data_IF_518393930326
#
_entry.id   IF_518393930326
#
_cell.length_a   1.000
_cell.length_b   1.000
_cell.length_c   1.000
_cell.angle_alpha   90.00
_cell.angle_beta   90.00
_cell.angle_gamma   90.00
#
_symmetry.space_group_name_H-M   'P 1'
#
loop_
_entity.id
_entity.type
_entity.pdbx_description
1 polymer ?
#
# COMPACT_ATOMS: atom_id res chain seq x y z
N UNK A 1 -8.11 12.64 8.85
CA UNK A 1 -6.85 11.82 7.52
C UNK A 1 -7.43 10.42 8.08
N UNK A 2 -7.53 9.37 6.54
CA UNK A 2 -7.68 8.02 6.87
C UNK A 2 -9.17 7.42 6.40
N UNK A 3 -9.96 8.63 6.45
CA UNK A 3 -11.44 8.41 5.42
C UNK A 3 -11.31 8.70 3.94
N UNK A 4 -12.62 7.89 3.42
CA UNK A 4 -13.12 7.57 2.12
C UNK A 4 -12.45 8.48 1.06
N UNK A 5 -12.06 9.76 1.76
CA UNK A 5 -11.79 10.74 0.79
C UNK A 5 -9.96 11.28 0.65
N UNK A 6 -9.57 10.62 1.82
CA UNK A 6 -8.14 11.11 2.54
C UNK A 6 -7.04 11.01 0.66
N UNK A 7 -7.17 9.84 0.15
CA UNK A 7 -6.27 9.77 -0.64
C UNK A 7 -6.43 10.62 -1.40
N UNK A 8 -7.73 11.04 -1.91
CA UNK A 8 -8.07 12.01 -2.87
C UNK A 8 -7.61 13.24 -2.64
N UNK A 9 -8.13 13.85 -1.13
CA UNK A 9 -7.22 14.85 -0.93
C UNK A 9 -5.67 15.23 -0.89
N UNK A 10 -4.83 14.08 -0.35
CA UNK A 10 -3.83 14.21 -0.46
C UNK A 10 -3.15 14.25 -1.51
N UNK A 11 -3.26 13.46 -2.76
CA UNK A 11 -2.72 13.44 -4.13
C UNK A 11 -3.02 14.72 -4.99
N UNK A 12 -4.32 15.32 -4.87
CA UNK A 12 -4.72 16.01 -5.05
C UNK A 12 -4.07 17.60 -4.79
N UNK A 13 -3.82 17.81 -3.76
CA UNK A 13 -3.89 19.11 -2.76
C UNK A 13 -2.64 18.99 -1.96
N UNK A 14 -2.03 17.92 -1.45
CA UNK A 14 -1.07 18.09 -0.22
C UNK A 14 0.44 17.54 -0.67
N UNK A 15 -0.30 16.75 -1.97
CA UNK A 15 1.14 16.18 -2.27
C UNK A 15 1.90 17.68 -3.77
N UNK A 16 0.97 18.33 -4.02
CA UNK A 16 0.98 19.28 -5.27
C UNK A 16 2.06 20.22 -4.68
N UNK A 17 2.27 20.62 -2.96
CA UNK A 17 3.17 21.38 -2.42
C UNK A 17 2.21 22.42 -2.01
N UNK A 18 2.53 22.56 -0.48
CA UNK A 18 2.17 24.40 0.05
C UNK A 18 1.93 25.53 -0.85
N UNK A 19 1.07 26.92 -1.08
CA UNK A 19 1.38 27.61 -1.38
C UNK A 19 1.46 27.54 -3.15
N UNK A 20 1.42 26.43 -3.93
CA UNK A 20 1.48 26.03 -4.92
C UNK A 20 -0.06 26.31 -5.60
N UNK A 21 -0.04 27.16 -6.66
CA UNK A 21 -1.75 27.34 -7.44
C UNK A 21 -1.45 26.27 -8.74
N UNK A 22 -2.70 25.50 -8.95
CA UNK A 22 -2.54 24.47 -9.72
C UNK A 22 -3.61 24.17 -10.63
N UNK A 23 -3.93 23.94 -11.63
CA UNK A 23 -5.14 23.73 -12.12
C UNK A 23 -5.68 22.20 -12.24
N UNK A 24 -7.40 22.31 -11.45
CA UNK A 24 -7.26 20.84 -11.52
C UNK A 24 -7.80 20.04 -13.46
N UNK A 25 -8.16 18.81 -13.52
CA UNK A 25 -8.04 17.84 -14.50
C UNK A 25 -9.38 19.11 -15.13
N UNK A 26 -9.29 18.53 -16.39
CA UNK A 26 -10.33 19.28 -17.73
C UNK A 26 -11.82 18.22 -17.56
N UNK A 27 -11.96 17.10 -16.96
CA UNK A 27 -12.92 16.25 -16.47
C UNK A 27 -13.71 16.79 -15.11
N UNK A 28 -12.37 17.45 -14.01
CA UNK A 28 -13.42 18.75 -12.54
C UNK A 28 -13.05 19.89 -13.03
N UNK A 29 -13.13 20.31 -14.65
CA UNK A 29 -13.26 22.01 -14.58
C UNK A 29 -12.45 22.75 -14.30
N UNK A 30 -11.51 22.36 -14.42
CA UNK A 30 -10.06 22.83 -14.79
C UNK A 30 -9.68 24.23 -13.77
N UNK A 31 -10.71 24.07 -12.63
CA UNK A 31 -10.16 24.74 -11.60
C UNK A 31 -8.93 25.08 -10.86
N UNK A 32 -8.78 26.32 -10.90
CA UNK A 32 -7.34 26.82 -9.60
C UNK A 32 -7.43 26.28 -8.10
N UNK A 33 -6.77 25.48 -8.09
CA UNK A 33 -6.29 24.72 -6.50
C UNK A 33 -5.36 25.26 -5.74
N UNK A 34 -5.21 25.36 -4.51
CA UNK A 34 -3.98 25.59 -3.34
C UNK A 34 -4.16 25.01 -2.56
N UNK A 35 -3.11 24.38 -2.00
CA UNK A 35 -3.34 23.31 -0.89
C UNK A 35 -2.58 24.64 0.57
N UNK A 36 -3.14 25.11 1.39
CA UNK A 36 -2.43 26.04 2.34
C UNK A 36 -2.65 25.52 3.52
N UNK A 37 -1.48 24.69 4.12
CA UNK A 37 -1.69 23.85 5.80
C UNK A 37 -1.87 24.94 6.80
N UNK A 38 -2.81 24.41 7.81
CA UNK A 38 -3.05 25.21 8.21
C UNK A 38 -2.75 24.02 10.11
N UNK A 39 -2.24 24.58 11.41
CA UNK A 39 -1.95 23.73 12.21
C UNK A 39 -2.51 24.18 13.37
N UNK A 40 -2.77 23.18 14.26
CA UNK A 40 -3.45 24.17 15.62
C UNK A 40 -2.54 25.74 16.12
N UNK A 41 -1.35 25.53 16.32
CA UNK A 41 -0.64 26.57 16.64
C UNK A 41 -0.73 27.75 15.99
N UNK A 42 -0.88 27.72 14.65
CA UNK A 42 -1.23 28.85 13.74
C UNK A 42 -2.78 29.87 14.11
N UNK A 43 -3.31 28.73 14.59
CA UNK A 43 -4.84 29.24 15.00
C UNK A 43 -5.05 30.02 16.46
N UNK A 44 -4.35 31.50 16.32
CA UNK A 44 -3.71 32.00 17.99
C UNK A 44 -5.32 32.54 18.69
N UNK A 45 -6.12 32.58 17.73
CA UNK A 45 -7.62 32.62 18.44
C UNK A 45 -7.87 31.91 19.17
N UNK A 46 -8.07 30.20 18.88
CA UNK A 46 -8.32 29.32 19.45
C UNK A 46 -7.60 29.18 20.63
N UNK A 47 -6.40 29.00 20.47
CA UNK A 47 -5.55 28.60 21.52
C UNK A 47 -5.58 30.13 22.49
N UNK A 48 -5.90 31.43 22.48
CA UNK A 48 -6.02 32.54 23.23
C UNK A 48 -7.76 32.28 24.21
N UNK A 49 -8.32 31.66 23.14
CA UNK A 49 -10.10 31.22 23.96
C UNK A 49 -9.63 30.26 24.27
N UNK A 50 -9.31 29.25 24.12
CA UNK A 50 -9.62 27.78 24.24
C UNK A 50 -7.67 27.14 24.86
N UNK A 51 -7.39 27.67 25.41
CA UNK A 51 -5.83 26.77 26.33
C UNK A 51 -5.89 25.45 26.57
N UNK A 52 -6.86 24.92 26.72
CA UNK A 52 -7.18 23.42 27.37
C UNK A 52 -7.75 22.61 25.90
N UNK A 53 -7.70 23.43 24.77
CA UNK A 53 -8.38 22.44 23.45
C UNK A 53 -6.90 21.28 23.26
N UNK A 54 -5.36 22.15 23.53
CA UNK A 54 -4.70 21.13 23.14
C UNK A 54 -4.22 20.10 24.24
N UNK A 55 -5.07 20.11 25.20
CA UNK A 55 -5.05 18.98 26.36
C UNK A 55 -6.31 18.12 25.77
N UNK A 56 -7.50 18.61 25.14
CA UNK A 56 -8.44 17.86 24.96
C UNK A 56 -8.47 16.71 23.54
N UNK A 57 -7.64 16.95 22.76
CA UNK A 57 -6.45 17.06 21.67
C UNK A 57 -6.14 15.80 22.18
N UNK A 58 -4.86 15.67 23.00
CA UNK A 58 -4.51 14.92 23.66
C UNK A 58 -5.03 13.69 23.82
N UNK A 59 -6.42 13.90 25.00
CA UNK A 59 -7.10 13.35 25.56
C UNK A 59 -7.57 12.32 24.62
N UNK A 60 -7.66 12.05 22.97
CA UNK A 60 -8.38 11.26 22.47
C UNK A 60 -7.79 9.72 22.41
N UNK A 61 -6.86 9.70 22.73
CA UNK A 61 -6.06 8.12 22.84
C UNK A 61 -5.46 7.76 22.10
N UNK A 62 -5.83 7.72 20.66
CA UNK A 62 -5.26 7.18 19.28
C UNK A 62 -3.50 8.36 18.66
N UNK A 63 -2.72 7.94 19.02
CA UNK A 63 -1.54 9.39 19.13
C UNK A 63 -1.03 9.94 17.54
N UNK A 64 -1.88 8.41 16.80
CA UNK A 64 -1.40 8.94 15.37
C UNK A 64 -2.81 10.21 15.05
N UNK A 65 -3.96 9.67 15.46
CA UNK A 65 -4.98 10.40 14.73
C UNK A 65 -4.97 12.21 15.91
N UNK A 66 -4.45 11.87 16.82
CA UNK A 66 -3.73 13.16 17.41
C UNK A 66 -2.56 13.67 16.56
N UNK A 67 -1.51 13.38 16.31
CA UNK A 67 -0.36 13.67 15.60
C UNK A 67 -1.10 14.36 14.24
N UNK A 68 -1.91 13.96 13.49
CA UNK A 68 -2.60 14.14 12.50
C UNK A 68 -3.39 15.32 12.67
N UNK A 69 -4.12 15.82 13.52
CA UNK A 69 -5.32 16.95 13.86
C UNK A 69 -4.30 17.99 14.23
N UNK A 70 -2.80 18.00 15.57
CA UNK A 70 -2.03 18.54 15.80
C UNK A 70 -0.90 19.47 14.77
N UNK A 71 -0.12 18.30 13.93
CA UNK A 71 0.70 18.84 12.92
C UNK A 71 -0.19 19.31 11.21
N UNK A 72 -1.30 18.56 11.32
CA UNK A 72 -1.66 18.71 9.64
C UNK A 72 -0.86 17.70 8.90
N UNK A 73 -0.85 16.39 10.01
CA UNK A 73 0.22 15.19 9.16
C UNK A 73 -0.82 14.53 8.02
N UNK A 74 -0.59 14.26 6.67
CA UNK A 74 -1.32 13.33 5.95
C UNK A 74 -1.24 11.88 5.68
N UNK A 75 0.39 11.28 6.57
CA UNK A 75 0.97 10.28 6.60
C UNK A 75 0.70 9.42 7.61
N UNK A 76 0.20 9.84 8.53
CA UNK A 76 -0.58 9.67 9.95
C UNK A 76 -1.36 8.52 8.99
N UNK A 77 -1.24 7.06 8.99
CA UNK A 77 -1.85 5.90 8.84
C UNK A 77 -3.01 5.70 10.33
N UNK A 78 -3.98 6.37 10.35
CA UNK A 78 -5.18 6.54 11.04
C UNK A 78 -6.06 5.45 11.57
N UNK A 79 -5.57 4.10 10.29
CA UNK A 79 -6.58 3.02 10.97
C UNK A 79 -6.14 2.01 10.05
N UNK A 80 -5.37 0.83 10.71
CA UNK A 80 -5.07 -0.32 10.13
C UNK A 80 -4.33 -1.38 11.14
N UNK A 81 -3.99 -2.48 11.21
CA UNK A 81 -3.67 -3.15 12.46
C UNK A 81 -2.55 -2.91 12.63
N UNK A 82 -1.57 -2.31 11.86
CA UNK A 82 -0.45 -1.99 12.10
C UNK A 82 -0.07 -0.55 12.93
N UNK A 83 -1.05 0.15 12.66
CA UNK A 83 -0.28 1.92 12.67
C UNK A 83 0.14 2.30 13.88
N UNK A 84 -0.02 1.76 14.96
CA UNK A 84 0.28 1.84 16.59
C UNK A 84 2.28 1.42 16.44
N UNK A 85 2.52 0.55 15.71
CA UNK A 85 3.92 -0.21 15.76
C UNK A 85 4.70 0.17 14.41
N UNK A 86 4.13 0.31 13.24
CA UNK A 86 4.66 0.95 12.02
C UNK A 86 5.17 2.04 11.91
N UNK A 87 6.59 1.79 11.88
CA UNK A 87 7.33 3.09 12.03
C UNK A 87 8.27 3.33 10.54
N UNK A 88 8.13 3.85 9.13
CA UNK A 88 9.04 3.91 8.16
C UNK A 88 10.49 4.24 8.16
N UNK A 89 11.09 4.39 9.16
CA UNK A 89 12.31 4.19 9.57
C UNK A 89 13.09 2.63 9.89
N UNK A 90 12.22 1.83 10.46
CA UNK A 90 12.51 0.64 10.78
C UNK A 90 12.17 -0.63 9.39
N UNK A 91 10.86 -0.33 9.00
CA UNK A 91 10.14 -0.88 8.32
C UNK A 91 10.10 -0.97 7.05
N UNK A 92 10.77 0.56 6.38
CA UNK A 92 11.19 1.03 4.74
C UNK A 92 12.66 0.33 4.90
N UNK A 93 13.05 -0.44 4.37
CA UNK A 93 14.16 -0.85 3.89
C UNK A 93 15.01 -0.14 3.15
N UNK A 94 15.93 0.15 2.24
CA UNK A 94 16.83 0.00 1.07
C UNK A 94 16.70 -0.93 0.24
N UNK A 95 16.37 -1.09 -1.19
CA UNK A 95 16.10 -2.60 -1.97
C UNK A 95 17.97 -3.34 -2.11
N UNK A 96 17.69 -4.18 -1.38
CA UNK A 96 19.05 -5.39 -1.47
C UNK A 96 18.84 -6.62 -2.21
N UNK A 97 19.76 -7.60 -2.77
CA UNK A 97 19.87 -8.50 -3.27
C UNK A 97 19.38 -9.90 -2.43
N UNK A 98 18.27 -10.20 -2.69
CA UNK A 98 16.95 -11.12 -2.04
C UNK A 98 18.05 -12.51 -1.74
N UNK A 99 18.77 -13.54 -1.01
CA UNK A 99 19.48 -14.29 -0.78
C UNK A 99 18.35 -15.46 -1.83
N UNK A 100 19.40 -16.83 -2.47
CA UNK A 100 18.48 -17.95 -3.08
C UNK A 100 17.60 -18.67 -2.35
N UNK A 101 18.16 -18.63 -0.91
CA UNK A 101 17.61 -19.05 0.16
C UNK A 101 16.32 -19.06 1.07
N UNK A 102 16.23 -17.66 0.58
CA UNK A 102 14.80 -17.16 1.14
C UNK A 102 13.55 -17.92 0.27
N UNK A 103 12.53 -17.90 1.01
CA UNK A 103 11.36 -18.37 0.23
C UNK A 103 10.88 -16.90 -0.36
N UNK A 104 10.17 -17.21 -1.31
CA UNK A 104 9.33 -15.98 -2.16
C UNK A 104 8.06 -16.66 -2.62
N UNK A 105 7.50 -15.68 -2.26
CA UNK A 105 6.01 -16.33 -2.40
C UNK A 105 5.41 -14.69 -2.67
N UNK A 106 4.11 -15.32 -3.37
CA UNK A 106 3.02 -13.73 -3.27
C UNK A 106 1.76 -13.89 -2.53
N UNK A 107 1.00 -12.74 -2.44
CA UNK A 107 -0.38 -12.67 -1.90
C UNK A 107 -1.30 -11.81 -2.97
N UNK A 108 -2.64 -12.35 -3.21
CA UNK A 108 -3.57 -11.48 -4.20
C UNK A 108 -4.36 -11.60 -3.66
N UNK A 109 -5.06 -10.51 -4.07
CA UNK A 109 -6.49 -9.71 -3.80
C UNK A 109 -6.89 -9.27 -5.13
N UNK A 110 -8.19 -10.34 -5.46
CA UNK A 110 -8.85 -10.43 -6.61
C UNK A 110 -10.02 -9.02 -6.58
N UNK A 111 -9.55 -8.40 -7.87
CA UNK A 111 -10.61 -7.64 -8.10
C UNK A 111 -10.93 -7.21 -9.56
N UNK A 112 -11.99 -6.59 -9.94
CA UNK A 112 -12.45 -6.34 -11.21
C UNK A 112 -13.03 -4.90 -11.45
N UNK A 113 -13.99 -4.21 -11.15
CA UNK A 113 -14.50 -2.78 -10.96
C UNK A 113 -13.50 -2.22 -9.48
N UNK A 114 -13.24 -3.42 -8.71
CA UNK A 114 -12.10 -2.90 -8.06
C UNK A 114 -10.73 -3.24 -8.04
N UNK A 115 -10.05 -1.97 -7.64
CA UNK A 115 -8.51 -2.75 -7.77
C UNK A 115 -8.37 -3.98 -7.26
N UNK A 116 -7.86 -5.20 -8.19
CA UNK A 116 -7.20 -6.13 -7.79
C UNK A 116 -5.84 -5.41 -7.08
N UNK A 117 -4.60 -6.51 -6.48
CA UNK A 117 -3.60 -6.32 -5.82
C UNK A 117 -2.66 -7.72 -5.86
N UNK A 118 -1.35 -8.18 -6.02
CA UNK A 118 -0.77 -8.68 -6.34
C UNK A 118 0.74 -8.04 -5.76
N UNK A 119 0.99 -9.32 -4.60
CA UNK A 119 2.30 -8.53 -3.79
C UNK A 119 3.31 -9.62 -3.50
N UNK A 120 4.62 -9.22 -3.74
CA UNK A 120 5.81 -10.49 -3.37
C UNK A 120 5.49 -10.27 -2.17
N UNK A 121 6.34 -11.41 -1.37
CA UNK A 121 7.16 -11.10 -0.42
C UNK A 121 8.13 -12.24 -0.20
N UNK A 122 9.19 -11.75 0.35
CA UNK A 122 10.56 -12.90 0.24
C UNK A 122 10.58 -13.21 2.38
N UNK A 123 10.56 -14.39 3.05
CA UNK A 123 10.83 -14.46 4.19
C UNK A 123 12.28 -15.20 4.34
N UNK A 124 12.61 -14.70 5.15
CA UNK A 124 14.17 -14.88 5.87
C UNK A 124 13.70 -16.20 6.37
N UNK A 125 15.04 -17.24 6.14
CA UNK A 125 15.69 -18.58 6.66
C UNK A 125 16.61 -18.30 7.54
N UNK A 126 16.87 -16.54 8.32
CA UNK A 126 17.67 -16.25 9.10
C UNK A 126 19.52 -16.72 9.06
N UNK A 127 19.22 -16.37 7.63
CA UNK A 127 21.03 -16.64 6.91
C UNK A 127 21.45 -15.25 6.50
N UNK A 128 22.56 -14.92 6.64
CA UNK A 128 23.32 -13.96 6.81
C UNK A 128 22.98 -13.26 5.50
N UNK A 129 23.01 -11.69 4.88
CA UNK A 129 22.67 -11.20 3.74
C UNK A 129 23.99 -9.89 3.37
N UNK A 130 23.92 -9.32 2.38
CA UNK A 130 24.49 -8.50 1.98
C UNK A 130 23.69 -7.23 1.74
N UNK A 131 23.60 -6.10 2.84
CA UNK A 131 22.33 -4.88 2.84
C UNK A 131 22.84 -3.97 1.16
N UNK A 132 21.85 -3.08 1.14
CA UNK A 132 22.18 -2.31 0.02
C UNK A 132 23.43 -1.34 0.21
N UNK A 133 23.95 -0.93 1.82
CA UNK A 133 25.15 -0.40 1.77
C UNK A 133 26.48 -0.97 1.46
N UNK A 134 26.44 -2.81 1.34
CA UNK A 134 27.40 -3.64 0.97
C UNK A 134 28.17 -4.49 2.42
N UNK A 135 27.13 -4.12 3.61
CA UNK A 135 27.31 -4.16 4.88
C UNK A 135 26.86 -5.95 4.69
N UNK A 136 27.22 -6.95 5.83
CA UNK A 136 26.81 -8.06 5.88
C UNK A 136 25.79 -7.71 7.40
N UNK A 137 24.83 -8.27 6.91
CA UNK A 137 23.37 -7.80 7.71
C UNK A 137 22.97 -9.06 7.96
N UNK A 138 22.04 -9.07 9.48
CA UNK A 138 21.08 -9.98 9.52
C UNK A 138 20.15 -9.93 9.67
N UNK A 139 18.84 -10.53 9.80
CA UNK A 139 17.21 -10.65 10.22
C UNK A 139 16.75 -12.05 10.98
N UNK A 140 15.96 -12.48 11.65
CA UNK A 140 15.52 -13.46 12.37
C UNK A 140 14.66 -14.20 11.02
N UNK A 141 15.10 -15.48 11.34
CA UNK A 141 14.13 -16.38 10.19
C UNK A 141 12.74 -15.99 10.32
N UNK A 142 11.87 -16.36 9.78
CA UNK A 142 10.51 -15.83 9.85
C UNK A 142 10.79 -14.23 9.01
N UNK A 143 11.44 -13.47 9.40
CA UNK A 143 10.96 -12.09 8.85
C UNK A 143 10.68 -11.95 7.32
N UNK A 144 9.63 -11.16 7.10
CA UNK A 144 9.05 -10.85 5.78
C UNK A 144 9.25 -9.26 5.44
N UNK A 145 9.60 -9.49 4.27
CA UNK A 145 9.69 -8.47 3.18
C UNK A 145 9.09 -8.13 2.03
N UNK A 146 8.37 -7.41 1.76
CA UNK A 146 7.58 -7.20 0.59
C UNK A 146 8.60 -6.48 -0.39
N UNK A 147 8.37 -7.42 -1.44
CA UNK A 147 9.48 -6.92 -2.67
C UNK A 147 9.09 -6.25 -4.49
N UNK A 148 8.01 -6.55 -3.73
CA UNK A 148 6.82 -6.34 -4.78
C UNK A 148 5.91 -5.96 -5.07
N UNK A 149 4.78 -5.19 -5.91
CA UNK A 149 3.80 -4.68 -5.89
C UNK A 149 3.18 -4.52 -7.57
N UNK A 150 1.98 -5.22 -7.66
CA UNK A 150 1.39 -4.83 -8.99
C UNK A 150 -0.37 -4.68 -8.62
N UNK A 151 -0.50 -3.66 -8.69
CA UNK A 151 -1.99 -2.57 -8.56
C UNK A 151 -2.58 -2.77 -9.75
N UNK A 152 -4.12 -3.23 -9.65
CA UNK A 152 -4.42 -2.91 -10.84
C UNK A 152 -5.31 -1.91 -11.07
N UNK A 153 -4.93 -0.83 -10.92
CA UNK A 153 -5.87 0.56 -10.97
C UNK A 153 -5.49 1.08 -11.80
N UNK A 154 -6.56 2.19 -12.25
CA UNK A 154 -6.35 3.47 -13.13
C UNK A 154 -6.27 4.74 -12.33
N UNK A 155 -5.94 5.96 -12.76
CA UNK A 155 -5.32 7.06 -12.28
C UNK A 155 -6.79 7.30 -10.89
N UNK A 156 -7.70 6.59 -10.71
CA UNK A 156 -8.83 7.22 -10.06
C UNK A 156 -8.64 5.93 -8.91
N UNK A 157 -7.78 4.83 -8.41
CA UNK A 157 -7.96 4.01 -8.39
C UNK A 157 -9.43 3.25 -8.02
N UNK A 158 -9.82 3.23 -9.53
CA UNK A 158 -10.81 2.29 -10.23
C UNK A 158 -10.01 0.70 -10.59
N UNK A 159 -10.88 -0.22 -10.50
CA UNK A 159 -10.30 -1.48 -11.13
C UNK A 159 -10.07 -1.35 -12.69
N UNK A 160 -9.57 -2.34 -13.31
CA UNK A 160 -9.45 -2.04 -14.81
C UNK A 160 -10.40 -2.74 -15.57
N UNK A 161 -11.06 -3.84 -14.62
CA UNK A 161 -11.98 -4.63 -15.10
C UNK A 161 -11.15 -5.74 -16.42
N UNK A 162 -10.07 -6.18 -15.57
CA UNK A 162 -9.57 -7.17 -16.77
C UNK A 162 -9.90 -8.30 -16.12
N UNK A 163 -10.08 -9.66 -17.29
CA UNK A 163 -10.42 -10.82 -16.89
C UNK A 163 -9.05 -11.85 -15.80
N UNK A 164 -9.60 -12.61 -15.35
CA UNK A 164 -8.70 -13.24 -14.39
C UNK A 164 -7.27 -13.68 -15.46
N UNK A 165 -7.40 -14.46 -16.39
CA UNK A 165 -6.42 -14.42 -17.77
C UNK A 165 -5.40 -13.12 -17.71
N UNK A 166 -6.16 -12.04 -18.36
CA UNK A 166 -5.18 -10.78 -18.52
C UNK A 166 -4.75 -10.57 -16.73
N UNK A 167 -5.29 -10.88 -16.14
CA UNK A 167 -4.41 -9.80 -14.87
C UNK A 167 -3.12 -11.05 -14.52
N UNK A 168 -3.43 -12.26 -14.65
CA UNK A 168 -2.46 -13.44 -14.47
C UNK A 168 -1.65 -13.08 -15.35
N UNK A 169 -1.54 -12.94 -16.73
CA UNK A 169 -0.49 -12.36 -17.37
C UNK A 169 0.45 -11.59 -17.45
N UNK A 170 0.07 -10.69 -16.78
CA UNK A 170 0.59 -9.26 -15.53
C UNK A 170 1.53 -9.75 -15.01
N UNK A 171 0.87 -10.66 -14.33
CA UNK A 171 1.42 -11.16 -13.17
C UNK A 171 2.82 -12.16 -13.74
N UNK A 172 2.79 -12.65 -14.38
CA UNK A 172 3.45 -13.90 -15.03
C UNK A 172 5.01 -13.02 -15.48
N UNK A 173 4.23 -11.80 -16.51
CA UNK A 173 5.68 -10.71 -16.89
C UNK A 173 6.09 -9.92 -16.14
N UNK A 174 5.20 -9.59 -14.96
CA UNK A 174 6.24 -8.60 -13.97
C UNK A 174 7.52 -9.88 -13.13
N UNK A 175 6.97 -11.23 -13.11
CA UNK A 175 7.80 -11.92 -12.66
C UNK A 175 8.80 -12.08 -13.19
N UNK A 176 8.76 -12.35 -15.45
CA UNK A 176 9.51 -12.37 -15.81
C UNK A 176 10.93 -11.30 -15.66
N UNK A 177 10.24 -10.12 -15.64
CA UNK A 177 10.75 -9.12 -16.16
C UNK A 177 11.73 -8.39 -14.51
N UNK A 178 11.51 -9.21 -13.65
CA UNK A 178 12.25 -9.05 -12.00
C UNK A 178 13.18 -10.21 -12.41
N UNK A 179 12.72 -11.37 -13.15
CA UNK A 179 13.63 -12.78 -12.81
C UNK A 179 13.20 -13.35 -12.13
N UNK A 180 11.91 -13.05 -11.40
CA UNK A 180 11.08 -14.00 -10.19
C UNK A 180 10.73 -15.36 -10.63
N UNK A 181 10.76 -15.58 -12.18
CA UNK A 181 9.29 -16.30 -12.66
C UNK A 181 10.22 -17.85 -12.29
N UNK A 182 9.12 -18.92 -11.91
CA UNK A 182 9.58 -19.67 -11.82
C UNK A 182 9.98 -20.08 -10.08
N UNK A 183 10.44 -19.14 -9.80
CA UNK A 183 10.92 -19.01 -7.91
C UNK A 183 9.73 -18.66 -7.06
N UNK A 184 8.73 -18.32 -7.48
CA UNK A 184 7.82 -17.68 -6.53
C UNK A 184 6.84 -18.83 -6.26
N UNK A 185 6.77 -19.04 -5.57
CA UNK A 185 5.41 -19.96 -4.76
C UNK A 185 3.94 -19.67 -4.85
N UNK A 186 3.34 -20.39 -4.47
CA UNK A 186 1.70 -20.31 -4.59
C UNK A 186 1.99 -19.77 -3.04
N UNK A 187 1.27 -18.22 -3.09
CA UNK A 187 1.07 -17.57 -1.53
C UNK A 187 -0.44 -17.31 -1.44
N UNK A 188 -1.15 -16.97 -0.61
CA UNK A 188 -2.35 -16.84 0.07
C UNK A 188 -3.37 -16.11 -1.04
N UNK A 189 -4.44 -16.18 -1.61
CA UNK A 189 -5.60 -15.31 -2.20
C UNK A 189 -6.48 -15.16 -1.30
N UNK A 190 -7.52 -14.37 -1.45
CA UNK A 190 -8.90 -14.36 -0.94
C UNK A 190 -9.74 -15.50 -1.63
N UNK A 191 -10.26 -16.30 -0.61
CA UNK A 191 -11.31 -17.58 -1.08
C UNK A 191 -12.09 -17.44 -2.17
N UNK A 192 -12.95 -16.41 -2.40
CA UNK A 192 -13.69 -16.21 -3.48
C UNK A 192 -13.33 -16.51 -4.46
N UNK A 193 -11.63 -16.41 -5.03
CA UNK A 193 -11.55 -16.84 -6.34
C UNK A 193 -11.58 -18.13 -6.71
N UNK A 194 -11.30 -19.34 -5.54
CA UNK A 194 -11.76 -20.38 -5.49
C UNK A 194 -12.93 -20.99 -5.55
N UNK A 195 -14.11 -20.54 -5.66
CA UNK A 195 -15.74 -20.36 -5.78
C UNK A 195 -16.10 -19.89 -7.17
N UNK A 196 -17.31 -20.96 -7.78
CA UNK A 196 -17.85 -20.39 -8.96
C UNK A 196 -19.16 -21.07 -9.05
N UNK A 197 -19.82 -19.96 -10.06
CA UNK A 197 -21.16 -20.82 -9.95
C UNK A 197 -21.08 -21.74 -10.73
N UNK A 198 -22.25 -22.97 -10.76
CA UNK A 198 -22.23 -24.57 -11.87
C UNK A 198 -22.13 -23.92 -13.35
N UNK A 199 -21.80 -24.38 -13.46
CA UNK A 199 -21.20 -24.67 -15.25
C UNK A 199 -20.29 -23.29 -15.60
N UNK A 200 -18.79 -22.77 -14.65
CA UNK A 200 -18.23 -21.72 -14.83
C UNK A 200 -17.13 -22.41 -14.44
N UNK A 201 -16.07 -21.79 -14.43
CA UNK A 201 -14.54 -21.72 -14.39
C UNK A 201 -14.24 -21.00 -13.20
N UNK A 202 -13.45 -21.04 -11.74
CA UNK A 202 -13.17 -20.67 -11.24
C UNK A 202 -11.46 -19.51 -11.67
N UNK A 203 -11.88 -18.48 -10.61
CA UNK A 203 -10.56 -17.08 -11.14
C UNK A 203 -9.89 -17.67 -10.84
N UNK A 204 -9.55 -18.66 -10.07
CA UNK A 204 -8.13 -19.58 -9.70
C UNK A 204 -7.77 -20.23 -10.67
N UNK A 205 -8.81 -21.32 -11.28
CA UNK A 205 -8.63 -22.22 -12.64
C UNK A 205 -8.11 -21.31 -13.31
N UNK A 206 -8.66 -20.20 -13.87
CA UNK A 206 -8.41 -19.46 -15.20
C UNK A 206 -6.85 -18.76 -14.87
N UNK A 207 -6.99 -18.47 -13.92
CA UNK A 207 -5.19 -17.96 -13.72
C UNK A 207 -3.72 -18.85 -13.77
N UNK A 208 -4.15 -19.84 -13.43
CA UNK A 208 -3.46 -21.50 -13.52
C UNK A 208 -3.27 -21.88 -14.36
N UNK A 209 -3.95 -21.64 -15.67
CA UNK A 209 -4.03 -21.69 -17.11
C UNK A 209 -2.72 -20.72 -17.80
N UNK A 210 -2.28 -20.37 -17.09
CA UNK A 210 -1.10 -18.99 -17.64
C UNK A 210 0.05 -19.40 -16.55
N UNK A 211 -0.12 -20.37 -15.54
CA UNK A 211 1.17 -20.67 -14.79
C UNK A 211 1.07 -19.95 -13.25
N UNK A 212 0.15 -19.00 -13.03
CA UNK A 212 0.21 -18.25 -11.69
C UNK A 212 -0.95 -19.26 -10.65
N UNK A 213 -0.55 -19.92 -9.93
CA UNK A 213 -1.41 -20.20 -8.61
C UNK A 213 -1.19 -19.79 -7.29
N UNK A 214 -2.49 -19.99 -6.89
CA UNK A 214 -2.27 -19.18 -5.43
C UNK A 214 -3.24 -20.68 -4.22
N UNK A 215 -2.49 -20.64 -2.99
CA UNK A 215 -3.47 -21.18 -2.31
C UNK A 215 -4.24 -20.37 -1.37
N UNK A 216 -5.44 -21.41 -0.34
CA UNK A 216 -6.44 -21.17 -0.26
C UNK A 216 -6.14 -20.08 1.70
N UNK A 217 -6.49 -19.00 1.87
CA UNK A 217 -6.26 -18.41 2.92
C UNK A 217 -6.89 -19.09 4.05
#
# INVERSE_FOLDING_TARGET
PGGVGHHYFKSNFVDMGAGHVFGAPEDEGSMRREYVPARLHDNKVLILNDPEYYQRLKGMGDTATVQAMLEGDWESLSSGGFADVWRAKYHVVKPFDIPVTWRIDRGYDYGSSNPAACCWFAESDGSDFIDADGNEAWVPAGSIFQIGELYFANKRHEGLRLTATEQARRIKQQEQDEGLWGKVEPGPADNSIFSSEPGHTTVAADMATMGVTFTRS
#
